data_IF_034536117111
#
_entry.id   IF_034536117111
#
_cell.length_a   1.000
_cell.length_b   1.000
_cell.length_c   1.000
_cell.angle_alpha   90.00
_cell.angle_beta   90.00
_cell.angle_gamma   90.00
#
_symmetry.space_group_name_H-M   'P 1'
#
loop_
_entity.id
_entity.type
_entity.pdbx_description
1 polymer ?
#
# COMPACT_ATOMS: atom_id res chain seq x y z
N UNK A 1 -14.43 16.05 12.97
CA UNK A 1 -13.40 14.68 11.92
C UNK A 1 -13.52 15.13 10.91
N UNK A 2 -14.30 14.37 10.19
CA UNK A 2 -14.93 13.76 8.92
C UNK A 2 -14.31 14.13 7.59
N UNK A 3 -14.14 15.57 7.66
CA UNK A 3 -13.48 16.33 6.72
C UNK A 3 -12.16 15.85 6.34
N UNK A 4 -11.16 15.91 7.70
CA UNK A 4 -9.74 15.16 7.94
C UNK A 4 -9.79 13.90 7.42
N UNK A 5 -10.39 13.03 7.90
CA UNK A 5 -10.28 11.99 6.82
C UNK A 5 -10.86 11.71 5.92
N UNK A 6 -11.79 12.38 5.09
CA UNK A 6 -12.00 12.38 3.73
C UNK A 6 -10.30 12.94 2.96
N UNK A 7 -9.95 14.20 3.74
CA UNK A 7 -8.62 14.66 2.94
C UNK A 7 -7.41 13.64 2.97
N UNK A 8 -7.48 13.06 3.88
CA UNK A 8 -6.02 11.98 4.13
C UNK A 8 -6.46 10.77 3.48
N UNK A 9 -7.79 10.33 3.32
CA UNK A 9 -8.18 9.31 2.19
C UNK A 9 -8.05 9.37 0.68
N UNK A 10 -8.46 10.90 0.77
CA UNK A 10 -7.86 10.98 -1.12
C UNK A 10 -6.45 11.47 -1.00
N UNK A 11 -5.73 11.97 -0.43
CA UNK A 11 -4.37 12.38 -0.36
C UNK A 11 -3.58 10.88 -0.81
N UNK A 12 -3.53 10.09 0.20
CA UNK A 12 -3.17 8.71 0.33
C UNK A 12 -3.89 7.80 -1.41
N UNK A 13 -4.65 8.12 -1.43
CA UNK A 13 -5.59 7.83 -2.38
C UNK A 13 -5.30 8.11 -3.63
N UNK A 14 -5.01 9.38 -4.13
CA UNK A 14 -4.49 9.76 -5.09
C UNK A 14 -2.72 9.38 -5.20
N UNK A 15 -2.00 9.68 -4.21
CA UNK A 15 -0.84 9.10 -4.34
C UNK A 15 -0.88 7.42 -4.86
N UNK A 16 -1.22 7.06 -4.32
CA UNK A 16 -1.25 5.35 -4.80
C UNK A 16 -1.90 5.37 -6.31
N UNK A 17 -2.71 5.82 -6.51
CA UNK A 17 -3.43 6.05 -7.92
C UNK A 17 -2.42 6.53 -8.62
N UNK A 18 -1.50 7.31 -8.89
CA UNK A 18 -0.21 7.98 -9.27
C UNK A 18 0.45 6.76 -9.18
N UNK A 19 1.05 6.07 -8.33
CA UNK A 19 2.29 4.91 -8.54
C UNK A 19 2.09 4.23 -9.22
N UNK A 20 0.81 3.40 -9.41
CA UNK A 20 0.10 2.56 -10.07
C UNK A 20 0.23 2.74 -11.34
N UNK A 21 -0.36 4.03 -11.38
CA UNK A 21 -0.28 4.22 -13.23
C UNK A 21 0.78 4.65 -13.89
N UNK A 22 1.91 4.89 -12.89
CA UNK A 22 3.62 5.19 -13.54
C UNK A 22 3.76 4.26 -13.48
N UNK A 23 3.41 2.68 -13.02
CA UNK A 23 4.07 1.23 -12.92
C UNK A 23 3.53 1.11 -14.44
N UNK A 24 2.21 1.10 -14.80
CA UNK A 24 1.07 0.27 -15.26
C UNK A 24 1.15 0.83 -16.68
N UNK A 25 1.15 2.07 -17.03
CA UNK A 25 0.71 2.74 -18.01
C UNK A 25 1.73 3.95 -18.46
N UNK A 26 2.92 4.27 -17.57
CA UNK A 26 3.87 5.29 -17.67
C UNK A 26 3.41 6.86 -17.22
N UNK A 27 2.05 7.26 -17.07
CA UNK A 27 1.70 8.29 -16.64
C UNK A 27 2.12 9.08 -15.35
N UNK A 28 2.29 10.14 -15.69
CA UNK A 28 2.49 11.22 -14.65
C UNK A 28 4.06 10.68 -14.85
N UNK A 29 4.79 10.94 -15.96
CA UNK A 29 6.04 10.51 -16.19
C UNK A 29 6.95 9.39 -15.43
N UNK A 30 5.95 8.36 -15.39
CA UNK A 30 6.14 7.02 -15.34
C UNK A 30 6.83 6.65 -16.01
N UNK A 31 7.65 5.08 -15.44
CA UNK A 31 8.60 4.24 -16.02
C UNK A 31 7.57 3.57 -17.12
N UNK A 32 6.44 3.25 -16.84
CA UNK A 32 5.92 2.27 -18.17
C UNK A 32 6.45 0.80 -17.25
N UNK A 33 5.32 -0.08 -17.47
CA UNK A 33 5.50 -1.45 -17.12
C UNK A 33 6.69 -2.23 -17.44
N UNK A 34 7.47 -1.95 -18.54
CA UNK A 34 8.78 -3.04 -18.37
C UNK A 34 9.99 -2.07 -17.66
N UNK A 35 10.02 -0.96 -17.69
CA UNK A 35 10.88 -0.59 -16.62
C UNK A 35 10.29 -0.39 -15.30
N UNK A 36 9.24 -0.39 -15.04
CA UNK A 36 9.13 -1.04 -13.50
C UNK A 36 9.18 -1.89 -12.86
N UNK A 37 9.16 -2.98 -14.24
CA UNK A 37 9.49 -4.88 -13.78
C UNK A 37 11.18 -4.75 -14.02
N UNK A 38 11.95 -4.38 -14.33
CA UNK A 38 13.25 -4.46 -14.13
C UNK A 38 13.85 -3.70 -12.76
N UNK A 39 12.99 -2.59 -12.32
CA UNK A 39 13.28 -1.87 -11.10
C UNK A 39 12.63 -2.35 -10.36
N UNK A 40 11.66 -3.58 -9.94
CA UNK A 40 11.44 -4.47 -9.16
C UNK A 40 12.30 -5.66 -9.37
N UNK A 41 12.81 -6.06 -9.97
CA UNK A 41 13.68 -7.27 -10.09
C UNK A 41 15.13 -7.12 -9.80
N UNK A 42 15.69 -5.58 -9.72
CA UNK A 42 16.62 -4.91 -9.25
C UNK A 42 16.69 -4.76 -7.26
N UNK A 43 15.18 -4.74 -7.22
CA UNK A 43 14.72 -4.60 -5.32
C UNK A 43 14.22 -6.55 -5.17
N UNK A 44 15.01 -7.39 -6.40
CA UNK A 44 14.74 -8.64 -5.67
C UNK A 44 13.04 -9.40 -5.40
N UNK A 45 12.41 -8.24 -6.14
CA UNK A 45 10.91 -9.04 -6.64
C UNK A 45 10.80 -9.70 -7.84
N UNK A 46 11.30 -10.92 -7.82
CA UNK A 46 11.28 -11.64 -8.92
C UNK A 46 9.60 -12.85 -9.23
N UNK A 47 9.09 -12.66 -10.19
CA UNK A 47 9.37 -12.45 -11.62
C UNK A 47 8.79 -10.84 -11.80
N UNK A 48 9.47 -9.91 -12.34
CA UNK A 48 9.62 -8.29 -12.22
C UNK A 48 7.97 -7.80 -12.84
N UNK A 49 8.06 -8.51 -14.18
CA UNK A 49 6.97 -7.90 -14.96
C UNK A 49 5.39 -8.25 -13.76
N UNK A 50 5.25 -9.57 -13.46
CA UNK A 50 4.11 -10.35 -12.66
C UNK A 50 3.88 -9.48 -11.78
N UNK A 51 5.19 -9.32 -10.79
CA UNK A 51 5.04 -7.93 -9.38
C UNK A 51 4.79 -6.89 -9.65
N UNK A 52 5.13 -6.56 -10.74
CA UNK A 52 4.65 -5.00 -11.84
C UNK A 52 3.06 -5.01 -11.23
N UNK A 53 3.09 -5.83 -12.36
CA UNK A 53 1.00 -5.91 -12.93
C UNK A 53 0.53 -5.73 -11.11
N UNK A 54 0.88 -6.69 -10.09
CA UNK A 54 0.31 -7.40 -9.23
C UNK A 54 0.64 -5.69 -8.07
N UNK A 55 1.74 -5.31 -7.93
CA UNK A 55 1.48 -4.09 -7.29
C UNK A 55 0.21 -3.04 -7.52
N UNK A 56 0.95 -2.72 -9.27
CA UNK A 56 0.09 -1.59 -9.48
C UNK A 56 -1.07 -2.18 -9.65
N UNK A 57 -1.76 -3.20 -9.57
CA UNK A 57 -3.29 -3.24 -9.72
C UNK A 57 -3.58 -3.16 -7.89
N UNK A 58 -2.59 -3.57 -6.82
CA UNK A 58 -3.50 -3.75 -5.45
C UNK A 58 -2.95 -2.00 -5.18
N UNK A 59 -2.36 -0.98 -5.70
CA UNK A 59 -1.98 0.46 -5.66
C UNK A 59 -3.31 1.13 -6.14
N UNK A 60 -3.81 0.74 -7.48
CA UNK A 60 -4.83 0.97 -7.63
C UNK A 60 -6.51 0.80 -7.27
N UNK A 61 -6.47 -0.43 -6.60
CA UNK A 61 -7.83 -0.82 -5.85
C UNK A 61 -7.61 -0.24 -4.70
N UNK A 62 -6.52 0.07 -3.83
CA UNK A 62 -6.68 0.41 -2.74
C UNK A 62 -6.80 2.08 -2.97
N UNK A 63 -6.46 2.75 -3.65
CA UNK A 63 -7.09 4.17 -4.41
C UNK A 63 -7.79 4.46 -4.88
N UNK A 64 -8.84 3.15 -5.22
CA UNK A 64 -10.70 3.71 -5.89
C UNK A 64 -10.82 3.45 -4.72
N UNK A 65 -10.63 2.77 -3.54
CA UNK A 65 -11.17 2.03 -2.54
C UNK A 65 -11.45 3.00 -1.02
N UNK A 66 -10.40 3.59 -1.24
CA UNK A 66 -9.86 4.91 -0.02
C UNK A 66 -10.50 6.35 -0.81
N UNK A 67 -10.22 5.91 -1.87
CA UNK A 67 -10.92 7.96 -2.53
C UNK A 67 -12.46 7.99 -1.99
N UNK A 68 -13.04 6.40 -2.51
CA UNK A 68 -14.47 6.29 -2.68
C UNK A 68 -14.67 6.61 -0.73
N UNK A 69 -14.19 5.79 -0.12
CA UNK A 69 -14.36 5.93 1.30
C UNK A 69 -15.39 4.53 1.07
N UNK A 70 -15.04 3.42 0.04
CA UNK A 70 -15.80 1.99 0.15
C UNK A 70 -14.80 0.93 0.48
N UNK A 71 -15.32 0.10 1.18
CA UNK A 71 -14.94 -1.23 2.22
C UNK A 71 -13.41 -0.19 2.51
N UNK A 72 -13.47 0.31 3.40
CA UNK A 72 -12.40 1.39 3.78
C UNK A 72 -11.15 0.12 4.63
N UNK A 73 -11.27 -0.54 5.48
CA UNK A 73 -10.65 -1.56 5.76
C UNK A 73 -9.66 -2.71 5.28
N UNK A 74 -10.62 -2.84 3.45
CA UNK A 74 -9.72 -3.66 2.96
C UNK A 74 -9.05 -2.52 1.82
N UNK A 75 -9.29 -1.67 1.56
CA UNK A 75 -8.64 -0.63 0.85
C UNK A 75 -7.13 -0.34 1.90
N UNK A 76 -7.60 -0.09 2.89
CA UNK A 76 -6.56 0.60 3.69
C UNK A 76 -4.99 -0.86 4.15
N UNK A 77 -5.92 -2.17 4.00
CA UNK A 77 -5.30 -3.47 4.03
C UNK A 77 -3.92 -3.61 3.00
N UNK A 78 -4.59 -3.39 1.29
CA UNK A 78 -4.13 -3.23 0.66
C UNK A 78 -3.20 -2.53 0.16
N UNK A 79 -3.33 -1.19 0.08
CA UNK A 79 -2.27 -0.08 0.56
C UNK A 79 -1.66 -0.02 1.69
N UNK A 80 -1.31 0.10 3.17
CA UNK A 80 -0.52 -0.62 3.39
C UNK A 80 0.43 -1.97 3.32
N UNK A 81 -0.31 -2.86 2.62
CA UNK A 81 0.49 -3.74 2.47
C UNK A 81 1.53 -3.99 1.10
N UNK A 82 1.18 -3.38 0.14
CA UNK A 82 2.23 -2.62 -1.23
C UNK A 82 3.16 -1.99 -0.62
N UNK A 83 2.44 -0.61 -0.11
CA UNK A 83 3.88 0.11 0.77
C UNK A 83 4.98 -0.24 1.80
N UNK A 84 4.25 -1.60 2.57
CA UNK A 84 4.88 -2.23 3.03
C UNK A 84 6.20 -2.99 2.25
N UNK A 85 6.04 -4.03 1.63
CA UNK A 85 6.78 -4.42 0.55
C UNK A 85 7.84 -3.46 -0.72
N UNK A 86 7.22 -2.36 -1.15
CA UNK A 86 8.40 -1.40 -0.98
C UNK A 86 9.24 -0.70 -0.48
N UNK A 87 8.37 -0.70 0.78
CA UNK A 87 9.18 0.04 1.54
C UNK A 87 10.42 -0.47 2.33
N UNK A 88 9.96 -1.90 2.66
CA UNK A 88 11.20 -2.70 3.09
C UNK A 88 12.18 -3.43 1.93
N UNK A 89 12.13 -3.33 0.81
CA UNK A 89 12.33 -3.95 -0.48
C UNK A 89 13.71 -2.49 -0.52
N UNK A 90 13.46 -1.15 -0.83
CA UNK A 90 13.96 -0.01 -0.82
C UNK A 90 15.25 -0.01 0.71
N UNK A 91 14.37 -0.29 1.50
CA UNK A 91 15.23 -0.22 3.06
C UNK A 91 16.41 -1.12 2.78
N UNK A 92 16.31 -2.25 2.35
CA UNK A 92 17.14 -3.53 2.13
C UNK A 92 18.34 -2.96 1.07
N UNK A 93 17.38 -2.72 -0.52
CA UNK A 93 18.36 -1.82 -1.05
C UNK A 93 19.41 -1.17 -0.37
N UNK A 94 18.67 0.06 -0.22
CA UNK A 94 19.52 1.60 -0.21
C UNK A 94 20.82 1.16 1.40
N UNK A 95 20.54 0.55 1.83
CA UNK A 95 20.89 0.06 3.30
C UNK A 95 20.30 0.95 4.77
N UNK A 96 19.49 1.79 4.11
CA UNK A 96 18.89 2.79 5.67
C UNK A 96 17.37 2.75 5.19
N UNK A 97 16.67 3.12 5.96
CA UNK A 97 15.81 3.97 6.04
C UNK A 97 14.71 5.05 5.44
N UNK A 98 16.18 5.77 5.21
CA UNK A 98 15.87 7.26 5.15
C UNK A 98 15.97 7.39 3.13
N UNK A 99 15.18 7.90 3.00
CA UNK A 99 15.02 8.68 1.47
C UNK A 99 16.20 9.07 1.07
N UNK A 100 17.02 10.20 1.73
CA UNK A 100 18.36 10.49 1.28
C UNK A 100 19.22 9.57 0.93
N UNK A 101 19.37 8.23 1.36
CA UNK A 101 19.88 7.39 1.36
C UNK A 101 19.73 6.31 0.56
N UNK A 102 18.28 6.60 -0.47
CA UNK A 102 17.50 5.46 -1.30
C UNK A 102 16.50 4.91 -0.49
N UNK A 103 16.23 5.11 0.79
CA UNK A 103 15.64 4.21 1.72
C UNK A 103 14.07 4.24 1.36
N UNK A 104 13.47 3.37 2.12
CA UNK A 104 12.35 3.34 2.16
C UNK A 104 10.71 3.89 3.24
N UNK A 105 11.60 5.10 3.31
CA UNK A 105 11.05 6.38 4.44
C UNK A 105 9.54 6.47 3.80
N UNK A 106 9.40 6.89 2.41
CA UNK A 106 8.70 7.25 2.14
C UNK A 106 6.99 6.20 2.09
N UNK A 107 7.27 4.82 1.31
CA UNK A 107 6.25 3.96 1.27
C UNK A 107 6.10 3.60 2.94
N UNK A 108 6.91 3.66 3.47
CA UNK A 108 6.58 3.26 5.11
C UNK A 108 5.66 4.27 5.68
N UNK A 109 5.94 5.71 5.50
CA UNK A 109 5.03 6.46 6.25
C UNK A 109 3.79 6.31 5.61
N UNK A 110 3.45 6.03 4.19
CA UNK A 110 2.32 5.92 3.57
C UNK A 110 1.51 4.86 3.98
N UNK A 111 2.52 3.54 4.46
CA UNK A 111 2.12 2.52 4.89
C UNK A 111 1.42 2.50 6.24
N UNK A 112 1.70 3.17 6.94
CA UNK A 112 1.44 4.02 8.38
C UNK A 112 0.11 4.65 8.41
N UNK A 113 0.15 5.41 7.71
CA UNK A 113 -1.20 6.27 7.37
C UNK A 113 -2.33 5.44 6.71
N UNK A 114 -1.88 4.55 5.92
CA UNK A 114 -3.15 3.67 5.65
C UNK A 114 -3.71 2.66 6.35
N UNK A 115 -2.59 2.00 7.04
CA UNK A 115 -2.79 1.28 8.22
C UNK A 115 -3.92 2.17 9.53
N UNK A 116 -3.25 3.33 9.57
CA UNK A 116 -4.43 4.31 10.24
C UNK A 116 -5.67 4.44 10.11
N UNK A 117 -6.06 4.40 8.78
CA UNK A 117 -7.86 4.38 8.31
C UNK A 117 -8.22 3.37 8.60
N UNK A 118 -7.35 1.80 8.83
CA UNK A 118 -8.44 0.77 9.36
C UNK A 118 -8.98 1.03 10.62
N UNK A 119 -8.27 1.65 11.23
CA UNK A 119 -9.23 1.76 12.98
C UNK A 119 -9.68 2.52 12.67
N UNK A 120 -9.61 3.89 12.11
CA UNK A 120 -10.67 5.36 12.24
C UNK A 120 -12.08 4.89 11.48
N UNK A 121 -11.78 4.16 10.49
CA UNK A 121 -12.60 3.90 9.43
C UNK A 121 -12.66 5.33 8.24
N UNK A 122 -13.82 5.17 7.52
CA UNK A 122 -13.77 6.14 6.25
C UNK A 122 -14.03 7.71 6.81
N UNK A 123 -15.14 7.48 7.79
CA UNK A 123 -15.46 8.91 7.83
C UNK A 123 -17.54 8.98 7.72
N UNK A 124 -18.20 9.84 7.89
CA UNK A 124 -19.21 10.15 7.24
C UNK A 124 -19.64 10.80 5.73
N UNK A 125 -17.93 11.18 5.46
CA UNK A 125 -17.95 11.64 4.07
C UNK A 125 -17.58 10.23 3.17
N UNK A 126 -18.50 9.05 3.31
CA UNK A 126 -17.97 8.06 2.49
C UNK A 126 -19.04 6.98 1.63
N UNK A 127 -18.70 6.30 1.22
CA UNK A 127 -19.49 5.25 0.74
C UNK A 127 -19.73 3.98 1.48
N UNK A 128 -18.69 4.43 2.36
CA UNK A 128 -18.91 2.52 3.56
C UNK A 128 -20.48 3.23 4.68
N UNK A 129 -20.69 4.48 5.08
CA UNK A 129 -21.57 5.30 5.62
C UNK A 129 -22.77 5.33 4.54
N UNK A 130 -22.74 5.86 3.44
CA UNK A 130 -24.13 5.42 2.53
C UNK A 130 -24.37 4.42 2.38
N UNK A 131 -23.96 3.50 2.37
CA UNK A 131 -24.25 2.32 1.98
C UNK A 131 -24.46 1.17 3.37
N UNK A 132 -23.99 2.07 4.70
CA UNK A 132 -24.27 1.62 6.08
C UNK A 132 -23.84 0.00 6.13
N UNK A 133 -22.38 -0.03 5.64
CA UNK A 133 -21.78 -1.24 5.85
C UNK A 133 -21.47 -1.85 6.97
N UNK A 134 -21.58 -2.87 7.09
CA UNK A 134 -21.39 -3.58 8.91
C UNK A 134 -20.55 -3.43 9.36
N UNK A 135 -19.35 -2.55 8.89
CA UNK A 135 -18.10 -1.86 10.22
C UNK A 135 -18.46 -0.42 10.96
N UNK A 136 -19.92 0.20 9.65
CA UNK A 136 -19.82 1.64 9.80
C UNK A 136 -20.53 1.93 11.63
N UNK A 137 -20.36 2.89 12.23
CA UNK A 137 -20.88 2.77 13.83
C UNK A 137 -20.77 1.84 14.71
N UNK A 138 -19.94 0.57 14.30
CA UNK A 138 -19.47 -0.17 15.07
C UNK A 138 -18.52 0.19 16.47
N UNK A 139 -19.08 -0.02 18.00
CA UNK A 139 -18.25 0.37 19.14
C UNK A 139 -16.72 0.03 18.85
N UNK A 140 -16.45 1.12 19.93
CA UNK A 140 -14.77 1.09 19.62
C UNK A 140 -14.28 -0.48 19.53
N UNK A 141 -14.36 -1.27 20.44
CA UNK A 141 -13.39 -2.25 20.64
C UNK A 141 -13.70 -3.53 19.20
N UNK A 142 -15.05 -3.27 18.24
CA UNK A 142 -14.76 -3.90 17.52
C UNK A 142 -14.37 -3.20 16.36
N UNK A 143 -14.07 -2.10 15.87
CA UNK A 143 -13.29 -1.18 15.37
C UNK A 143 -11.90 -1.68 15.93
N UNK A 144 -11.41 -1.54 16.16
CA UNK A 144 -10.34 -1.76 16.94
C UNK A 144 -9.93 -3.43 16.66
N UNK A 145 -10.86 -4.70 16.48
CA UNK A 145 -10.58 -5.67 16.38
C UNK A 145 -10.70 -5.68 14.77
N UNK A 146 -11.54 -5.22 14.30
CA UNK A 146 -11.23 -5.27 12.43
C UNK A 146 -9.88 -4.27 11.77
N UNK A 147 -9.84 -3.20 12.52
CA UNK A 147 -8.61 -2.48 12.13
C UNK A 147 -7.27 -3.59 12.26
N UNK A 148 -7.01 -4.19 13.60
CA UNK A 148 -5.77 -5.48 13.68
C UNK A 148 -6.17 -6.41 12.63
N UNK A 149 -7.15 -7.03 12.10
CA UNK A 149 -7.61 -7.84 10.56
C UNK A 149 -6.98 -7.30 10.08
N UNK A 150 -7.10 -6.05 9.24
CA UNK A 150 -7.09 -5.27 8.57
C UNK A 150 -5.38 -5.51 8.67
N UNK A 151 -4.77 -4.90 9.32
CA UNK A 151 -3.36 -4.88 9.44
C UNK A 151 -2.52 -5.97 9.79
N UNK A 152 -2.96 -6.96 10.21
CA UNK A 152 -2.44 -8.53 10.11
C UNK A 152 -2.52 -8.91 8.65
N UNK A 153 -3.82 -8.69 7.79
CA UNK A 153 -4.07 -9.22 6.56
C UNK A 153 -2.89 -8.88 5.53
N UNK A 154 -2.50 -7.26 5.90
CA UNK A 154 -1.76 -6.47 5.04
C UNK A 154 0.01 -6.84 5.06
N UNK A 155 0.14 -7.14 6.58
CA UNK A 155 1.69 -7.83 6.80
C UNK A 155 1.59 -9.16 6.36
N UNK A 156 0.78 -10.23 6.30
CA UNK A 156 0.52 -11.73 6.84
C UNK A 156 0.40 -11.28 4.83
N UNK A 157 0.12 -11.03 3.73
CA UNK A 157 0.63 -10.39 2.16
C UNK A 157 1.74 -10.17 1.81
N UNK A 158 2.01 -9.09 3.03
CA UNK A 158 3.39 -8.39 2.55
C UNK A 158 5.11 -9.38 2.76
N UNK A 159 4.35 -10.65 4.00
CA UNK A 159 5.71 -11.43 4.16
C UNK A 159 6.53 -12.33 3.07
N UNK A 160 5.53 -12.77 2.06
CA UNK A 160 6.05 -13.71 0.95
C UNK A 160 6.50 -12.76 -0.14
N UNK A 161 6.67 -12.28 -0.72
CA UNK A 161 7.53 -11.11 -1.64
C UNK A 161 8.85 -10.19 -1.08
N UNK A 162 8.40 -10.10 0.67
CA UNK A 162 9.66 -9.80 1.09
C UNK A 162 10.83 -10.99 1.33
N UNK A 163 10.37 -12.07 2.08
CA UNK A 163 11.09 -13.02 2.20
C UNK A 163 11.63 -13.54 0.78
N UNK A 164 11.24 -13.81 -0.27
CA UNK A 164 11.66 -13.84 -1.85
C UNK A 164 12.58 -12.93 -2.05
N UNK A 165 12.50 -11.67 -1.99
CA UNK A 165 13.59 -10.77 -1.97
C UNK A 165 15.00 -11.17 -1.05
N UNK A 166 14.80 -11.22 0.12
CA UNK A 166 15.56 -11.73 0.69
C UNK A 166 16.76 -12.65 0.54
N UNK A 167 16.02 -14.04 -0.25
CA UNK A 167 16.63 -14.92 -0.68
C UNK A 167 17.69 -14.62 -2.00
N UNK A 168 16.80 -13.99 -2.65
CA UNK A 168 17.51 -13.73 -4.09
C UNK A 168 18.68 -12.85 -3.76
N UNK A 169 18.58 -11.80 -2.53
CA UNK A 169 20.03 -10.66 -2.82
C UNK A 169 20.87 -11.35 -2.25
N UNK A 170 20.91 -12.57 -0.89
CA UNK A 170 22.03 -13.48 -0.39
C UNK A 170 22.36 -14.54 -1.59
N UNK A 171 21.76 -14.85 -2.81
CA UNK A 171 22.42 -15.80 -3.55
C UNK A 171 23.58 -14.81 -4.72
N UNK A 172 23.33 -13.54 -5.26
CA UNK A 172 23.50 -12.71 -5.57
C UNK A 172 25.06 -12.50 -5.14
N UNK A 173 25.55 -12.57 -3.97
CA UNK A 173 26.35 -12.30 -3.30
C UNK A 173 27.17 -13.53 -2.99
N UNK A 174 27.05 -14.89 -3.04
CA UNK A 174 28.03 -15.99 -3.38
C UNK A 174 28.37 -16.04 -4.72
#
# INVERSE_FOLDING_TARGET
MDIGLLVLRVLIGFVLFVHGTQKLAGWFGGPGLDKAAEGLEALGQIPGKPMAVLASLCELSAAALLVLGLATPLGAAAGMGTMLVAGVSLTAKGGSVWIISGGGEYPLVLAALAGGLAFTGAGSWSADELLELPWVGMAEAKAAVLGCAAVGVAVLTAVPPIARMRTTTAQSHR
#
